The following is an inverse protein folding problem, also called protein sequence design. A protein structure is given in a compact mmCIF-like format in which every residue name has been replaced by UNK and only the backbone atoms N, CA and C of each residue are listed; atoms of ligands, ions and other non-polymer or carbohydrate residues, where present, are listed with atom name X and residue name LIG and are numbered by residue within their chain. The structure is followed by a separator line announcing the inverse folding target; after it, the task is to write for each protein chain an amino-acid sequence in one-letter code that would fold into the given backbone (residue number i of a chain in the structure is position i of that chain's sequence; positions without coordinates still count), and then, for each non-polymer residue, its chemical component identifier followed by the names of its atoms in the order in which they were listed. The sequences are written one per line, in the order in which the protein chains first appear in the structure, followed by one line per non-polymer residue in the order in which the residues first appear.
data_IF_643699552733
#
_entry.id   IF_643699552733
#
_cell.length_a   1.000
_cell.length_b   1.000
_cell.length_c   1.000
_cell.angle_alpha   90.00
_cell.angle_beta   90.00
_cell.angle_gamma   90.00
#
_symmetry.space_group_name_H-M   'P 1'
#
loop_
_entity.id
_entity.type
_entity.pdbx_description
1 polymer ?
#
# COMPACT_ATOMS: atom_id res chain seq x y z
N UNK A 1 -5.80 17.50 -21.77
CA UNK A 1 -5.83 17.08 -20.49
C UNK A 1 -6.77 15.87 -20.14
N UNK A 2 -6.38 14.36 -19.91
CA UNK A 2 -7.57 13.65 -19.43
C UNK A 2 -7.99 13.99 -18.19
N UNK A 3 -9.47 14.03 -17.89
CA UNK A 3 -10.26 14.33 -16.81
C UNK A 3 -10.54 12.78 -15.97
N UNK A 4 -9.34 13.02 -14.85
CA UNK A 4 -10.01 11.74 -14.52
C UNK A 4 -10.75 12.34 -12.68
N UNK A 5 -10.63 11.11 -12.09
CA UNK A 5 -11.16 11.29 -10.63
C UNK A 5 -10.48 10.40 -9.83
N UNK A 6 -10.46 10.80 -8.65
CA UNK A 6 -9.32 9.91 -7.56
C UNK A 6 -10.35 9.21 -7.11
N UNK A 7 -9.95 7.72 -6.61
CA UNK A 7 -10.61 7.06 -5.83
C UNK A 7 -9.13 6.54 -4.65
N UNK A 8 -9.57 6.38 -3.73
CA UNK A 8 -8.39 6.13 -3.03
C UNK A 8 -9.02 4.81 -2.26
N UNK A 9 -8.09 3.80 -1.85
CA UNK A 9 -8.51 2.37 -1.19
C UNK A 9 -7.42 1.57 -0.13
N UNK A 10 -7.83 1.09 0.92
CA UNK A 10 -6.95 0.33 1.66
C UNK A 10 -6.49 -0.84 1.45
N UNK A 11 -5.67 -1.48 1.40
CA UNK A 11 -5.52 -2.76 1.27
C UNK A 11 -4.56 -3.09 2.26
N UNK A 12 -5.33 -4.42 2.78
CA UNK A 12 -4.36 -4.90 3.71
C UNK A 12 -3.68 -6.52 3.25
N UNK A 13 -2.77 -6.90 3.47
CA UNK A 13 -1.40 -7.00 2.43
C UNK A 13 -0.96 -8.54 3.66
N UNK A 14 -1.10 -9.37 3.56
CA UNK A 14 -0.34 -10.61 4.11
C UNK A 14 1.07 -11.03 3.76
N UNK A 15 2.05 -11.05 4.32
CA UNK A 15 3.74 -11.67 3.38
C UNK A 15 3.27 -13.39 3.19
N UNK A 16 3.76 -14.00 2.45
CA UNK A 16 3.92 -14.74 1.85
C UNK A 16 5.33 -15.25 2.08
N UNK A 17 5.45 -16.39 3.14
CA UNK A 17 6.55 -17.02 3.29
C UNK A 17 6.75 -18.25 2.40
N UNK A 18 8.48 -18.59 2.65
CA UNK A 18 8.99 -19.72 2.10
C UNK A 18 9.20 -20.24 3.38
N UNK A 19 9.91 -21.43 3.20
CA UNK A 19 10.20 -22.32 4.25
C UNK A 19 11.17 -21.94 5.16
N UNK A 20 11.78 -20.81 4.98
CA UNK A 20 12.45 -20.42 6.20
C UNK A 20 12.06 -19.85 7.43
N UNK A 21 12.55 -19.96 8.25
CA UNK A 21 11.66 -19.15 9.61
C UNK A 21 11.01 -17.75 9.18
N UNK A 22 9.73 -17.10 10.00
CA UNK A 22 9.33 -16.50 9.57
C UNK A 22 9.95 -14.47 10.11
N UNK A 23 10.93 -15.02 11.30
CA UNK A 23 11.61 -13.93 11.57
C UNK A 23 12.79 -13.35 10.88
N UNK A 24 13.03 -14.28 9.80
CA UNK A 24 14.30 -13.59 8.78
C UNK A 24 13.71 -13.26 7.85
N UNK A 25 13.71 -11.71 7.32
CA UNK A 25 13.54 -11.28 6.14
C UNK A 25 13.49 -11.98 4.86
N UNK A 26 14.78 -12.57 4.60
CA UNK A 26 14.64 -13.40 3.15
C UNK A 26 13.88 -14.42 3.30
N UNK A 27 13.21 -14.93 4.20
CA UNK A 27 12.19 -15.51 4.17
C UNK A 27 10.80 -15.30 3.22
N UNK A 28 10.73 -14.04 3.18
CA UNK A 28 9.51 -13.01 2.46
C UNK A 28 9.40 -12.84 1.39
N UNK A 29 8.79 -13.58 0.17
CA UNK A 29 8.43 -14.11 -0.93
C UNK A 29 7.95 -13.30 -1.92
N UNK A 30 6.84 -12.52 -0.93
CA UNK A 30 5.65 -11.65 -1.61
C UNK A 30 4.72 -11.43 -0.43
N UNK A 31 3.56 -10.47 -1.04
CA UNK A 31 2.33 -10.37 -0.42
C UNK A 31 1.67 -10.93 -1.15
N UNK A 32 0.35 -10.75 -0.73
CA UNK A 32 -1.39 -10.99 -1.18
C UNK A 32 -1.88 -10.23 -0.52
N UNK A 33 -2.86 -9.53 -1.36
CA UNK A 33 -4.05 -8.97 -0.66
C UNK A 33 -4.89 -9.56 -0.38
N UNK A 34 -5.93 -9.61 1.31
CA UNK A 34 -5.98 -10.37 1.66
C UNK A 34 -7.54 -9.33 2.19
N UNK A 35 -7.55 -7.91 2.12
CA UNK A 35 -8.40 -6.98 2.54
C UNK A 35 -8.64 -6.20 1.40
N UNK A 36 -10.26 -5.48 1.27
CA UNK A 36 -9.57 -3.94 0.51
C UNK A 36 -11.00 -3.62 1.55
N UNK A 37 -10.46 -2.01 1.72
CA UNK A 37 -11.98 -1.13 2.63
C UNK A 37 -11.77 0.17 2.22
N UNK A 38 -13.11 0.73 1.56
CA UNK A 38 -13.10 2.04 1.66
C UNK A 38 -12.44 3.35 2.21
N UNK A 39 -12.20 3.35 3.47
CA UNK A 39 -11.55 3.66 4.42
C UNK A 39 -10.47 2.72 5.53
N UNK A 40 -9.50 3.51 5.92
CA UNK A 40 -8.61 3.02 6.84
C UNK A 40 -9.52 1.73 7.80
N UNK A 41 -8.95 0.85 8.10
CA UNK A 41 -9.64 -0.33 8.90
C UNK A 41 -9.54 0.39 10.44
N UNK A 42 -10.77 0.03 11.38
CA UNK A 42 -10.62 0.61 13.10
C UNK A 42 -9.76 -0.77 13.22
N UNK A 43 -9.51 -2.11 13.06
CA UNK A 43 -9.24 -2.34 13.39
C UNK A 43 -8.56 -3.81 12.38
N UNK A 44 -7.38 -3.63 11.94
CA UNK A 44 -6.21 -4.42 10.77
C UNK A 44 -6.61 -5.85 11.33
N UNK A 45 -6.55 -6.98 10.42
CA UNK A 45 -6.20 -7.98 11.31
C UNK A 45 -4.90 -8.28 11.48
N UNK A 46 -4.67 -9.05 12.27
CA UNK A 46 -3.55 -9.70 12.89
C UNK A 46 -2.27 -10.43 11.56
N UNK A 47 -1.23 -9.62 11.63
CA UNK A 47 -0.31 -10.17 10.75
C UNK A 47 -0.43 -9.51 9.56
N UNK A 48 -1.19 -8.50 9.28
CA UNK A 48 -1.40 -7.61 8.26
C UNK A 48 -0.81 -6.50 8.55
N UNK A 49 -0.13 -5.80 7.17
CA UNK A 49 0.20 -4.10 6.75
C UNK A 49 -1.01 -3.88 6.19
N UNK A 50 -1.27 -2.51 6.45
CA UNK A 50 -2.33 -1.38 5.49
C UNK A 50 -1.41 -0.75 5.09
N UNK A 51 -2.13 -0.81 3.49
CA UNK A 51 -1.06 0.33 2.20
C UNK A 51 -2.60 0.75 1.44
N UNK A 52 -2.34 2.43 1.92
CA UNK A 52 -3.13 3.83 1.16
C UNK A 52 -2.75 3.53 -0.49
N UNK A 53 -3.75 3.49 -1.37
CA UNK A 53 -3.48 3.80 -2.62
C UNK A 53 -4.53 4.49 -2.83
N UNK A 54 -4.16 5.61 -3.95
CA UNK A 54 -4.57 6.95 -5.07
C UNK A 54 -4.45 6.49 -6.22
N UNK A 55 -5.36 6.06 -6.89
CA UNK A 55 -5.55 5.41 -8.35
C UNK A 55 -6.48 6.83 -9.24
N UNK A 56 -5.95 6.55 -10.16
CA UNK A 56 -6.62 7.77 -10.90
C UNK A 56 -7.50 7.31 -11.83
N UNK A 57 -8.85 7.44 -12.12
CA UNK A 57 -9.14 6.98 -13.11
C UNK A 57 -10.10 7.60 -13.93
N UNK A 58 -9.56 7.46 -15.47
CA UNK A 58 -10.16 8.66 -16.45
C UNK A 58 -12.01 8.56 -16.43
N UNK A 59 -12.44 9.70 -16.25
CA UNK A 59 -14.03 10.25 -15.87
C UNK A 59 -15.25 9.04 -17.29
N UNK A 60 -14.51 8.98 -17.95
CA UNK A 60 -14.89 8.32 -18.99
C UNK A 60 -15.54 6.73 -18.96
N UNK A 61 -14.23 6.31 -18.37
CA UNK A 61 -14.58 4.38 -17.53
C UNK A 61 -15.55 4.67 -16.71
N UNK A 62 -16.45 5.70 -16.06
CA UNK A 62 -17.96 5.72 -15.62
C UNK A 62 -19.03 5.67 -17.00
N UNK A 63 -18.57 6.06 -17.80
CA UNK A 63 -19.48 6.33 -18.87
C UNK A 63 -20.17 4.82 -19.22
N UNK A 64 -21.81 4.81 -19.71
CA UNK A 64 -22.00 3.50 -19.95
C UNK A 64 -21.75 3.22 -21.37
N UNK A 65 -21.24 2.33 -22.02
CA UNK A 65 -20.96 1.77 -23.18
C UNK A 65 -19.64 2.04 -23.84
N UNK A 66 -19.01 2.40 -22.98
CA UNK A 66 -17.46 3.01 -23.41
C UNK A 66 -16.43 2.30 -22.38
N UNK A 67 -16.03 1.28 -22.02
CA UNK A 67 -14.93 0.45 -21.31
C UNK A 67 -13.88 1.39 -21.94
N UNK A 68 -13.16 2.35 -21.62
CA UNK A 68 -11.93 2.76 -21.88
C UNK A 68 -10.77 2.27 -20.24
N UNK A 69 -11.15 1.41 -19.84
CA UNK A 69 -10.60 0.76 -18.62
C UNK A 69 -9.61 0.42 -18.43
N UNK A 70 -8.22 0.42 -19.42
CA UNK A 70 -6.85 -0.47 -18.99
C UNK A 70 -6.41 0.94 -18.17
N UNK A 71 -6.19 0.77 -16.93
CA UNK A 71 -5.60 1.21 -16.27
C UNK A 71 -4.04 0.66 -16.09
N UNK A 72 -2.77 1.30 -16.77
CA UNK A 72 -2.25 1.03 -17.11
C UNK A 72 -1.06 1.89 -16.00
N UNK A 73 -1.04 0.73 -15.19
CA UNK A 73 0.17 1.55 -13.85
C UNK A 73 1.66 2.48 -14.50
N UNK A 74 2.05 3.37 -14.79
CA UNK A 74 3.08 3.83 -14.82
C UNK A 74 4.58 3.28 -13.97
N UNK A 75 5.23 2.54 -14.77
CA UNK A 75 6.53 2.18 -13.95
C UNK A 75 6.91 3.58 -13.62
N UNK A 76 7.07 4.00 -13.02
CA UNK A 76 7.17 5.26 -12.29
C UNK A 76 6.89 4.95 -10.32
N UNK A 77 5.27 4.78 -11.01
CA UNK A 77 4.42 4.44 -9.35
C UNK A 77 4.97 3.14 -9.11
N UNK A 78 5.27 1.78 -9.69
CA UNK A 78 5.82 0.89 -9.05
C UNK A 78 7.05 0.78 -8.58
N UNK A 79 7.77 2.02 -8.88
CA UNK A 79 9.46 2.04 -8.22
C UNK A 79 9.26 2.00 -6.68
N UNK A 80 9.59 1.17 -5.64
CA UNK A 80 9.54 1.76 -4.58
C UNK A 80 10.42 2.36 -4.19
N UNK A 81 9.66 4.12 -3.75
CA UNK A 81 10.15 5.22 -3.30
C UNK A 81 10.76 4.63 -1.39
N UNK A 82 12.01 4.28 -1.32
CA UNK A 82 12.26 4.43 0.28
C UNK A 82 12.04 5.37 0.67
N UNK A 83 10.88 5.40 2.03
CA UNK A 83 10.51 6.14 2.72
C UNK A 83 11.51 6.14 3.62
N UNK A 84 12.26 6.74 3.96
CA UNK A 84 13.27 6.47 5.08
C UNK A 84 13.11 7.59 6.15
N UNK A 85 12.43 6.67 7.13
CA UNK A 85 11.86 7.15 8.49
C UNK A 85 12.65 7.06 9.79
N UNK A 86 12.81 8.39 10.01
CA UNK A 86 14.24 8.25 10.79
C UNK A 86 13.26 8.14 13.12
N UNK A 87 13.46 6.71 13.08
CA UNK A 87 13.08 6.28 13.94
C UNK A 87 13.77 7.18 15.22
N UNK A 88 12.98 8.33 16.03
CA UNK A 88 13.65 8.72 17.09
C UNK A 88 13.61 7.47 18.58
N UNK A 89 14.52 7.47 19.32
CA UNK A 89 14.43 6.72 20.94
C UNK A 89 13.74 7.56 21.84
N UNK A 90 12.64 7.51 22.50
CA UNK A 90 11.62 8.03 23.00
C UNK A 90 12.40 8.31 24.61
N UNK A 91 13.72 7.73 24.46
CA UNK A 91 14.65 7.70 25.73
C UNK A 91 15.30 8.61 25.74
N UNK A 92 15.88 8.99 24.83
CA UNK A 92 17.17 9.95 24.54
C UNK A 92 17.14 11.15 24.92
N UNK A 93 15.99 12.03 25.35
CA UNK A 93 16.21 13.19 25.87
C UNK A 93 16.43 13.28 27.74
N UNK A 94 17.07 12.57 28.19
CA UNK A 94 17.12 13.04 29.99
C UNK A 94 18.66 12.37 30.27
N UNK A 95 19.87 13.13 29.32
CA UNK A 95 21.26 12.99 29.88
C UNK A 95 22.13 13.79 29.22
N UNK A 96 21.77 15.10 29.67
CA UNK A 96 23.15 16.49 29.74
C UNK A 96 22.73 17.12 30.59
N UNK A 97 23.39 16.38 32.12
CA UNK A 97 23.66 17.69 33.38
C UNK A 97 24.99 18.04 32.64
#
# INVERSE_FOLDING_TARGET
MSDSVQATVYLQLEPVHNYLPRDNPQSLIGAKVVGLTQKKAAKPRGGTVEVKLTIQVPKGAFLPLRPEAVIVIPQELTQAHPITVDATDPNESDTDQ
#
